data_IF_861440204705
#
_entry.id   IF_861440204705
#
_cell.length_a   1.000
_cell.length_b   1.000
_cell.length_c   1.000
_cell.angle_alpha   90.00
_cell.angle_beta   90.00
_cell.angle_gamma   90.00
#
_symmetry.space_group_name_H-M   'P 1'
#
loop_
_entity.id
_entity.type
_entity.pdbx_description
1 polymer ?
#
# COMPACT_ATOMS: atom_id res chain seq x y z
N UNK A 1 9.65 11.84 -17.14
CA UNK A 1 9.08 10.45 -16.69
C UNK A 1 9.36 9.75 -15.17
N UNK A 2 8.39 9.90 -14.50
CA UNK A 2 8.06 9.23 -13.50
C UNK A 2 8.39 7.78 -13.44
N UNK A 3 9.18 7.33 -12.33
CA UNK A 3 9.75 6.05 -12.33
C UNK A 3 9.20 4.99 -10.92
N UNK A 4 8.46 6.21 -10.06
CA UNK A 4 7.80 5.07 -9.82
C UNK A 4 6.10 6.39 -8.93
N UNK A 5 5.32 5.01 -9.07
CA UNK A 5 3.86 5.78 -8.44
C UNK A 5 3.42 4.97 -7.35
N UNK A 6 2.93 5.56 -6.16
CA UNK A 6 2.61 5.29 -4.97
C UNK A 6 1.50 5.60 -4.64
N UNK A 7 0.08 4.92 -3.90
CA UNK A 7 -1.18 5.05 -3.96
C UNK A 7 -1.50 4.67 -3.08
N UNK A 8 -2.51 5.77 -2.36
CA UNK A 8 -3.03 5.17 -1.25
C UNK A 8 -4.16 4.36 -1.65
N UNK A 9 -5.07 3.63 -0.07
CA UNK A 9 -5.92 3.18 -0.89
C UNK A 9 -7.25 3.71 -0.40
N UNK A 10 -8.03 4.45 0.26
CA UNK A 10 -9.13 4.55 0.78
C UNK A 10 -9.68 6.04 -0.09
N UNK A 11 -10.52 6.25 -0.72
CA UNK A 11 -11.10 7.64 -1.41
C UNK A 11 -9.21 7.70 -2.51
N UNK A 12 -8.94 7.18 -2.67
CA UNK A 12 -7.50 7.48 -3.82
C UNK A 12 -7.43 5.85 -5.10
N UNK A 13 -6.81 5.06 -4.55
CA UNK A 13 -7.49 3.63 -5.36
C UNK A 13 -8.41 3.39 -5.34
N UNK A 14 -9.01 3.04 -3.86
CA UNK A 14 -10.47 2.65 -3.92
C UNK A 14 -11.56 3.69 -3.63
N UNK A 15 -12.42 3.63 -5.10
CA UNK A 15 -13.56 4.24 -4.78
C UNK A 15 -14.56 4.50 -3.31
N UNK A 16 -15.85 4.92 -2.97
CA UNK A 16 -16.41 4.97 -2.20
C UNK A 16 -17.16 3.78 -1.62
N UNK A 17 -17.33 2.77 -1.99
CA UNK A 17 -17.62 1.44 -2.58
C UNK A 17 -16.28 0.39 -2.30
N UNK A 18 -15.25 1.02 -2.18
CA UNK A 18 -14.45 0.01 -1.96
C UNK A 18 -13.89 -0.78 -2.89
N UNK A 19 -13.99 -0.54 -3.97
CA UNK A 19 -14.01 -0.89 -5.46
C UNK A 19 -12.93 -0.51 -5.87
N UNK A 20 -12.08 -1.43 -6.52
CA UNK A 20 -10.55 -1.09 -7.64
C UNK A 20 -11.54 -0.93 -9.03
N UNK A 21 -11.61 0.22 -9.89
CA UNK A 21 -12.52 0.50 -11.21
C UNK A 21 -11.81 -0.30 -11.95
N UNK A 22 -12.76 -0.45 -13.12
CA UNK A 22 -12.59 -1.07 -14.24
C UNK A 22 -10.91 0.01 -15.02
N UNK A 23 -11.32 1.24 -14.78
CA UNK A 23 -10.26 2.66 -15.73
C UNK A 23 -9.14 2.96 -14.39
N UNK A 24 -9.67 2.97 -13.30
CA UNK A 24 -8.28 2.74 -12.30
C UNK A 24 -7.42 1.56 -12.29
N UNK A 25 -7.78 -0.10 -12.48
CA UNK A 25 -7.23 -1.00 -13.04
C UNK A 25 -6.58 -0.59 -14.77
N UNK A 26 -6.90 -0.70 -15.37
CA UNK A 26 -6.22 0.15 -16.97
C UNK A 26 -5.41 0.60 -17.03
N UNK A 27 -5.67 1.87 -16.20
CA UNK A 27 -4.49 3.06 -16.28
C UNK A 27 -2.70 2.58 -15.08
N UNK A 28 -3.61 1.85 -14.08
CA UNK A 28 -2.23 1.32 -13.38
C UNK A 28 -1.69 -0.07 -14.58
N UNK A 29 -2.31 -0.41 -15.03
CA UNK A 29 -1.56 -1.89 -15.95
C UNK A 29 -0.46 -1.06 -17.05
N UNK A 30 -1.16 -0.34 -17.56
CA UNK A 30 -0.51 0.80 -18.85
C UNK A 30 0.71 1.10 -18.27
N UNK A 31 1.24 1.56 -16.65
CA UNK A 31 1.79 2.61 -16.21
C UNK A 31 2.86 1.36 -16.12
N UNK A 32 2.50 0.08 -15.47
CA UNK A 32 3.06 -0.75 -14.98
C UNK A 32 3.76 -1.48 -16.52
N UNK A 33 3.49 -1.58 -17.84
CA UNK A 33 3.45 -1.78 -19.15
C UNK A 33 4.82 -0.66 -19.73
N UNK A 34 4.77 0.78 -19.66
CA UNK A 34 5.59 1.42 -19.71
C UNK A 34 6.81 1.33 -18.37
N UNK A 35 7.25 0.26 -18.15
CA UNK A 35 8.00 0.03 -16.99
C UNK A 35 8.23 1.37 -15.74
N UNK A 36 6.95 1.48 -15.57
CA UNK A 36 7.01 2.43 -14.12
C UNK A 36 6.87 1.53 -13.11
N UNK A 37 7.56 1.68 -11.55
CA UNK A 37 7.04 1.00 -10.62
C UNK A 37 5.42 1.44 -10.10
N UNK A 38 4.88 0.60 -9.45
CA UNK A 38 3.65 0.76 -9.13
C UNK A 38 3.68 0.02 -7.14
N UNK A 39 2.92 0.82 -6.68
CA UNK A 39 2.96 0.32 -4.96
C UNK A 39 1.59 1.13 -4.55
N UNK A 40 1.24 0.28 -3.64
CA UNK A 40 0.49 1.18 -2.22
C UNK A 40 0.84 1.07 -1.48
N UNK A 41 0.56 2.66 -1.02
CA UNK A 41 0.94 2.82 0.64
C UNK A 41 -0.26 3.53 1.59
N UNK A 42 0.04 2.88 2.06
CA UNK A 42 -1.33 2.60 3.09
C UNK A 42 -1.23 3.23 4.55
N UNK A 43 -2.36 3.71 5.54
CA UNK A 43 -2.60 3.43 6.71
C UNK A 43 -2.86 1.88 7.18
N UNK A 44 -3.81 1.07 6.59
CA UNK A 44 -4.03 -0.04 6.63
C UNK A 44 -2.71 -0.98 6.89
N UNK A 45 -3.45 -2.26 7.45
CA UNK A 45 -3.18 -3.39 8.07
C UNK A 45 -2.05 -4.59 6.97
N UNK A 46 -0.60 -4.69 7.11
CA UNK A 46 -0.10 -5.66 6.00
C UNK A 46 -1.09 -6.63 5.28
N UNK A 47 -2.07 -7.36 6.30
CA UNK A 47 -2.54 -8.40 4.96
C UNK A 47 -3.83 -7.73 4.35
N UNK A 48 -4.41 -6.64 4.87
CA UNK A 48 -5.12 -5.63 3.83
C UNK A 48 -4.84 -5.11 2.78
N UNK A 49 -3.41 -4.30 2.91
CA UNK A 49 -2.87 -3.89 1.75
C UNK A 49 -2.53 -5.17 0.79
N UNK A 50 -2.16 -6.20 1.26
CA UNK A 50 -1.93 -7.30 0.02
C UNK A 50 -3.29 -7.79 -0.23
N UNK A 51 -4.07 -8.25 0.29
CA UNK A 51 -5.38 -8.80 -0.27
C UNK A 51 -5.65 -7.85 -1.34
N UNK A 52 -5.63 -6.34 -1.44
CA UNK A 52 -6.14 -5.67 -2.50
C UNK A 52 -5.36 -5.24 -3.83
N UNK A 53 -3.64 -5.78 -3.20
CA UNK A 53 -2.43 -5.83 -4.10
C UNK A 53 -2.27 -7.15 -5.02
N UNK A 54 -3.48 -7.76 -4.43
CA UNK A 54 -3.69 -9.17 -5.64
C UNK A 54 -4.60 -8.87 -6.13
N UNK A 55 -5.60 -7.96 -5.90
CA UNK A 55 -6.83 -7.74 -7.22
C UNK A 55 -5.77 -7.08 -8.71
N UNK A 56 -4.83 -6.42 -8.13
CA UNK A 56 -4.16 -5.85 -9.29
C UNK A 56 -2.47 -6.28 -9.20
N UNK A 57 -1.61 -7.42 -9.64
CA UNK A 57 -0.53 -7.65 -9.12
C UNK A 57 0.93 -6.40 -9.43
N UNK A 58 0.90 -5.72 -7.95
CA UNK A 58 1.89 -4.46 -8.31
C UNK A 58 3.06 -4.82 -8.55
N UNK A 59 4.08 -4.53 -9.16
CA UNK A 59 5.73 -4.47 -9.43
C UNK A 59 6.30 -4.02 -8.41
N UNK A 60 5.74 -3.71 -7.27
CA UNK A 60 7.16 -2.76 -6.26
C UNK A 60 6.24 -3.14 -5.07
N UNK A 61 7.09 -3.56 -4.03
CA UNK A 61 7.03 -3.39 -2.31
C UNK A 61 5.95 -2.61 -1.89
N UNK A 62 4.92 -3.26 -1.43
CA UNK A 62 3.47 -2.45 -0.85
C UNK A 62 4.26 -1.83 0.86
N UNK A 63 3.43 -0.85 1.11
CA UNK A 63 3.86 0.33 2.20
C UNK A 63 2.10 0.00 3.29
N UNK A 64 2.40 -0.41 4.35
CA UNK A 64 1.75 -0.77 5.32
C UNK A 64 1.96 0.27 6.60
N UNK A 65 0.68 0.36 7.59
CA UNK A 65 1.06 1.16 8.29
C UNK A 65 1.38 2.22 8.69
N UNK A 66 0.97 3.48 7.87
CA UNK A 66 1.48 4.59 7.44
C UNK A 66 2.86 4.14 7.47
N UNK A 67 3.50 3.50 6.63
CA UNK A 67 4.49 3.94 6.64
C UNK A 67 6.02 2.41 7.38
N UNK A 68 5.48 2.05 8.38
CA UNK A 68 5.69 1.44 9.43
C UNK A 68 6.50 0.10 8.62
N UNK A 69 5.82 -0.34 7.47
CA UNK A 69 5.97 -1.45 7.37
C UNK A 69 6.07 -1.97 5.97
N UNK A 70 7.28 -2.75 5.19
CA UNK A 70 7.30 -3.01 4.24
C UNK A 70 6.58 -4.34 3.91
N UNK A 71 5.71 -5.05 2.95
CA UNK A 71 5.68 -6.12 2.70
C UNK A 71 5.96 -6.72 1.74
N UNK A 72 6.70 -7.70 0.48
CA UNK A 72 6.44 -7.98 -0.53
C UNK A 72 4.81 -8.45 -1.26
N UNK A 73 5.00 -8.09 -2.71
CA UNK A 73 3.75 -7.75 -2.96
C UNK A 73 3.34 -9.33 -3.37
N UNK A 74 3.99 -10.31 -4.07
CA UNK A 74 3.90 -11.39 -4.10
C UNK A 74 3.24 -12.62 -3.60
N UNK A 75 4.11 -12.44 -2.47
CA UNK A 75 4.10 -13.21 -0.86
C UNK A 75 3.33 -13.07 0.39
N UNK A 76 3.38 -11.47 0.13
CA UNK A 76 2.53 -11.11 1.30
C UNK A 76 3.31 -10.74 2.81
N UNK A 77 4.52 -11.58 2.51
CA UNK A 77 5.54 -11.23 3.54
C UNK A 77 6.29 -10.00 3.99
N UNK A 78 6.37 -9.84 5.29
CA UNK A 78 7.09 -8.33 5.50
C UNK A 78 8.72 -8.59 4.86
N UNK A 79 8.93 -7.86 4.38
CA UNK A 79 10.08 -6.86 4.18
C UNK A 79 10.96 -6.64 5.16
N UNK A 80 10.19 -5.45 6.12
CA UNK A 80 10.72 -4.79 7.09
C UNK A 80 9.90 -3.95 8.02
N UNK A 81 10.19 -3.76 8.95
CA UNK A 81 9.10 -3.17 10.11
C UNK A 81 10.33 -2.27 10.76
N UNK A 82 9.60 -0.92 11.03
CA UNK A 82 10.00 0.19 12.13
C UNK A 82 9.15 -0.04 13.58
N UNK A 83 9.20 -0.51 14.31
CA UNK A 83 8.22 -0.65 15.57
C UNK A 83 8.33 0.85 16.34
N UNK A 84 7.41 1.12 16.90
CA UNK A 84 7.64 2.28 18.05
C UNK A 84 8.36 1.41 19.03
N UNK A 85 9.54 2.20 19.89
CA UNK A 85 10.21 2.15 20.80
C UNK A 85 8.96 1.88 22.01
N UNK A 86 9.43 0.69 22.81
CA UNK A 86 8.51 0.46 24.06
C UNK A 86 7.96 1.56 24.84
N UNK A 87 9.87 2.30 24.93
CA UNK A 87 9.29 3.67 25.97
C UNK A 87 8.29 4.77 25.35
N UNK A 88 8.18 4.84 24.14
CA UNK A 88 7.25 5.77 23.68
C UNK A 88 6.04 5.34 23.70
N UNK A 89 5.52 4.04 24.34
CA UNK A 89 4.27 3.48 23.84
C UNK A 89 3.81 3.99 25.24
N UNK A 90 4.09 4.52 26.48
CA UNK A 90 3.76 5.21 27.52
C UNK A 90 3.27 6.57 27.06
N UNK A 91 4.04 7.04 26.58
CA UNK A 91 3.15 8.72 25.87
C UNK A 91 2.69 8.77 24.53
N UNK A 92 1.73 7.87 24.02
CA UNK A 92 0.45 8.05 23.32
C UNK A 92 -0.48 8.65 24.05
N UNK A 93 -0.84 9.59 23.46
CA UNK A 93 -1.96 10.49 24.37
C UNK A 93 -3.23 9.54 23.58
N UNK A 94 -4.34 9.37 24.86
CA UNK A 94 -5.76 8.49 24.45
C UNK A 94 -5.58 9.82 22.96
N UNK A 95 -5.98 8.64 21.52
CA UNK A 95 -6.83 9.38 20.92
C UNK A 95 -8.09 9.50 21.31
N UNK A 96 -8.63 11.02 21.36
CA UNK A 96 -10.36 11.30 21.55
C UNK A 96 -10.70 10.87 20.07
#
# INVERSE_FOLDING_TARGET
MHRLLALDLDGTMLNPNKIITPETRNSIQQLMADEVAVTIASGRFPASVWLHAREIPLNFPLVALNGAVTVDAETGQMIEGFPLNTASLLYIPECN
#
